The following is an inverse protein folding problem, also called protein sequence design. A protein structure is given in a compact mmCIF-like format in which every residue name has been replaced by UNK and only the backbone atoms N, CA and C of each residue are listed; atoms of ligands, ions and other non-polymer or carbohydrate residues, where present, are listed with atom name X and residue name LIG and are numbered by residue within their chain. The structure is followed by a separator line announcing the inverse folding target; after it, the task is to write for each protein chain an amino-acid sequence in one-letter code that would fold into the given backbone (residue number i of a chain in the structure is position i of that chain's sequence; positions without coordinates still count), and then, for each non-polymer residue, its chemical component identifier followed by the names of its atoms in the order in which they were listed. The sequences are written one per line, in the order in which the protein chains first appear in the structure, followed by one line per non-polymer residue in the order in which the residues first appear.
data_IF_862497539481
#
_entry.id   IF_862497539481
#
_cell.length_a   1.000
_cell.length_b   1.000
_cell.length_c   1.000
_cell.angle_alpha   90.00
_cell.angle_beta   90.00
_cell.angle_gamma   90.00
#
_symmetry.space_group_name_H-M   'P 1'
#
loop_
_entity.id
_entity.type
_entity.pdbx_description
1 polymer ?
#
# COMPACT_ATOMS: atom_id res chain seq x y z
N UNK A 1 38.69 47.56 -26.53
CA UNK A 1 39.30 46.02 -26.32
C UNK A 1 37.47 45.52 -25.69
N UNK A 2 36.27 45.32 -26.11
CA UNK A 2 35.50 44.31 -25.01
C UNK A 2 35.32 43.46 -25.47
N UNK A 3 35.69 41.72 -24.89
CA UNK A 3 35.62 40.58 -25.30
C UNK A 3 33.55 40.19 -24.87
N UNK A 4 33.31 39.91 -25.11
CA UNK A 4 31.64 39.33 -24.91
C UNK A 4 32.17 38.24 -24.88
N UNK A 5 31.70 37.45 -23.80
CA UNK A 5 31.64 36.00 -23.41
C UNK A 5 30.30 35.64 -23.70
N UNK A 6 29.98 34.89 -24.75
CA UNK A 6 28.76 34.19 -24.90
C UNK A 6 29.14 33.29 -24.55
N UNK A 7 27.87 33.05 -23.20
CA UNK A 7 27.43 31.64 -22.42
C UNK A 7 26.40 31.09 -23.53
N UNK A 8 27.16 30.19 -23.99
CA UNK A 8 26.64 28.82 -25.36
C UNK A 8 25.31 28.24 -24.12
N UNK A 9 24.44 28.45 -24.41
CA UNK A 9 22.93 28.00 -23.53
C UNK A 9 23.10 26.48 -24.43
N UNK A 10 24.02 25.82 -24.61
CA UNK A 10 24.40 24.06 -25.10
C UNK A 10 25.29 23.50 -24.06
N UNK A 11 25.31 23.98 -22.52
CA UNK A 11 25.50 23.46 -21.79
C UNK A 11 24.41 23.55 -20.59
N UNK A 12 23.08 23.73 -20.78
CA UNK A 12 22.12 23.63 -19.92
C UNK A 12 20.90 22.87 -20.42
N UNK A 13 21.34 21.89 -21.15
CA UNK A 13 20.33 20.65 -21.94
C UNK A 13 20.87 19.70 -21.31
N UNK A 14 21.33 19.18 -20.53
CA UNK A 14 21.92 17.80 -20.29
C UNK A 14 21.79 17.70 -18.08
N UNK A 15 20.98 18.67 -17.99
CA UNK A 15 20.25 18.59 -16.61
C UNK A 15 18.51 18.00 -16.86
N UNK A 16 18.54 17.59 -18.12
CA UNK A 16 17.38 16.51 -17.91
C UNK A 16 17.88 14.74 -17.74
N UNK A 17 18.81 14.64 -16.72
CA UNK A 17 19.18 13.20 -16.20
C UNK A 17 18.02 12.58 -15.91
N UNK A 18 17.06 11.79 -16.36
CA UNK A 18 16.38 10.97 -16.20
C UNK A 18 15.55 11.00 -14.92
N UNK A 19 14.36 10.97 -15.05
CA UNK A 19 13.28 10.37 -14.26
C UNK A 19 13.35 8.98 -14.69
N UNK A 20 13.86 8.42 -14.07
CA UNK A 20 13.84 7.12 -14.74
C UNK A 20 13.49 6.80 -13.63
N UNK A 21 11.79 6.02 -14.28
CA UNK A 21 10.95 5.63 -12.96
C UNK A 21 12.12 4.07 -12.66
N UNK A 22 12.09 4.29 -10.59
CA UNK A 22 12.52 2.95 -10.48
C UNK A 22 11.96 1.70 -10.51
N UNK A 23 12.77 0.47 -11.56
CA UNK A 23 12.42 -0.42 -11.57
C UNK A 23 12.31 -0.97 -9.79
N UNK A 24 10.63 -1.76 -9.89
CA UNK A 24 10.26 -2.50 -8.67
C UNK A 24 11.54 -3.42 -8.31
N UNK A 25 11.95 -3.11 -7.10
CA UNK A 25 13.63 -3.97 -7.03
C UNK A 25 13.05 -5.56 -6.96
N UNK A 26 14.11 -6.27 -6.75
CA UNK A 26 13.76 -7.77 -7.38
C UNK A 26 12.66 -8.63 -6.31
N UNK A 27 13.07 -8.29 -5.29
CA UNK A 27 11.99 -8.52 -3.60
C UNK A 27 10.63 -8.02 -3.80
N UNK A 28 10.38 -6.66 -4.43
CA UNK A 28 9.32 -6.47 -4.63
C UNK A 28 8.39 -7.27 -5.74
N UNK A 29 9.19 -7.16 -6.70
CA UNK A 29 9.11 -8.40 -7.70
C UNK A 29 8.35 -9.51 -7.32
N UNK A 30 9.42 -10.07 -6.44
CA UNK A 30 8.64 -11.57 -6.23
C UNK A 30 7.58 -11.58 -4.94
N UNK A 31 7.59 -10.63 -4.22
CA UNK A 31 6.72 -10.40 -3.76
C UNK A 31 5.01 -10.12 -4.23
N UNK A 32 5.28 -9.54 -5.05
CA UNK A 32 3.54 -9.38 -6.20
C UNK A 32 3.42 -10.58 -7.07
N UNK A 33 4.43 -11.19 -7.00
CA UNK A 33 4.58 -12.86 -7.52
C UNK A 33 4.13 -13.96 -6.55
N UNK A 34 4.48 -13.39 -5.08
CA UNK A 34 3.32 -14.67 -4.39
C UNK A 34 2.15 -14.00 -4.35
N UNK A 35 1.75 -13.10 -4.28
CA UNK A 35 0.76 -12.10 -4.05
C UNK A 35 -0.64 -12.92 -5.30
N UNK A 36 0.03 -12.63 -6.49
CA UNK A 36 -0.65 -13.00 -7.69
C UNK A 36 -0.99 -14.50 -7.47
N UNK A 37 0.20 -15.87 -6.90
CA UNK A 37 -0.29 -16.95 -6.72
C UNK A 37 -1.11 -17.44 -5.99
N UNK A 38 -1.50 -16.00 -4.64
CA UNK A 38 -2.70 -16.35 -3.80
C UNK A 38 -1.67 -16.85 -2.15
N UNK A 39 -0.53 -17.12 -2.49
CA UNK A 39 0.49 -16.91 -1.31
C UNK A 39 0.47 -15.50 -0.71
N UNK A 40 -0.48 -14.97 0.26
CA UNK A 40 -0.77 -13.74 0.97
C UNK A 40 0.25 -13.71 2.14
N UNK A 41 0.70 -14.61 2.64
CA UNK A 41 1.51 -14.82 3.62
C UNK A 41 3.16 -14.67 3.19
N UNK A 42 3.06 -15.01 2.43
CA UNK A 42 4.78 -15.14 1.90
C UNK A 42 5.15 -13.45 1.55
N UNK A 43 3.85 -13.27 0.66
CA UNK A 43 3.63 -11.80 0.13
C UNK A 43 3.66 -11.10 1.15
N UNK A 44 3.09 -10.70 2.38
CA UNK A 44 2.88 -10.42 3.38
C UNK A 44 4.63 -10.08 4.15
N UNK A 45 4.96 -11.55 4.19
CA UNK A 45 6.64 -10.71 4.62
C UNK A 45 7.61 -10.55 4.22
N UNK A 46 7.14 -10.61 2.82
CA UNK A 46 8.24 -10.10 1.78
C UNK A 46 8.28 -8.75 1.63
N UNK A 47 7.01 -7.97 1.80
CA UNK A 47 7.12 -7.08 1.44
C UNK A 47 7.27 -5.97 2.97
N UNK A 48 6.88 -6.67 4.31
CA UNK A 48 7.27 -6.03 5.36
C UNK A 48 8.56 -5.72 5.72
N UNK A 49 9.62 -6.65 4.79
CA UNK A 49 10.99 -6.85 4.51
C UNK A 49 11.52 -5.56 3.92
N UNK A 50 10.93 -5.43 3.44
CA UNK A 50 11.21 -4.05 1.84
C UNK A 50 10.65 -2.87 2.78
N UNK A 51 9.85 -2.89 3.37
CA UNK A 51 9.29 -1.96 4.49
C UNK A 51 10.76 -1.70 5.73
N UNK A 52 10.97 -2.82 6.40
CA UNK A 52 12.02 -2.69 7.26
C UNK A 52 13.30 -2.22 6.84
N UNK A 53 13.79 -2.45 5.39
CA UNK A 53 14.36 -2.26 4.49
C UNK A 53 14.54 -0.38 4.66
N UNK A 54 13.56 -0.52 4.76
CA UNK A 54 13.20 1.42 5.15
C UNK A 54 12.91 1.69 3.59
N UNK A 55 12.31 0.64 3.06
CA UNK A 55 11.09 1.17 1.18
C UNK A 55 9.98 1.98 2.01
N UNK A 56 10.00 2.96 1.76
CA UNK A 56 8.64 3.94 1.75
C UNK A 56 8.17 4.24 0.83
N UNK A 57 6.95 3.56 0.07
CA UNK A 57 6.47 3.68 -1.53
C UNK A 57 4.88 3.55 -1.24
N UNK A 58 4.09 4.62 -2.07
CA UNK A 58 2.66 4.23 -2.29
C UNK A 58 2.47 2.79 -2.17
N UNK A 59 3.00 2.12 -3.29
CA UNK A 59 2.60 1.35 -4.01
C UNK A 59 3.06 -0.10 -3.23
N UNK A 60 3.86 -0.31 -2.56
CA UNK A 60 4.60 -1.04 -1.48
C UNK A 60 3.28 -1.07 -0.19
N UNK A 61 2.94 0.14 -0.12
CA UNK A 61 2.00 0.41 1.23
C UNK A 61 0.30 -0.85 0.66
N UNK A 62 0.00 0.36 -0.88
CA UNK A 62 -0.78 -0.68 -1.30
C UNK A 62 -0.71 -1.88 -1.83
N UNK A 63 0.31 -2.25 -1.86
CA UNK A 63 0.31 -4.32 -2.14
C UNK A 63 0.15 -4.87 -0.54
N UNK A 64 1.37 -4.53 0.21
CA UNK A 64 1.05 -4.69 1.66
C UNK A 64 -0.19 -4.59 2.41
N UNK A 65 -1.07 -3.81 1.84
CA UNK A 65 -2.86 -3.66 2.43
C UNK A 65 -3.64 -4.51 1.71
N UNK A 66 -3.27 -5.02 0.47
CA UNK A 66 -4.10 -5.99 -0.20
C UNK A 66 -3.86 -7.42 0.60
N UNK A 67 -2.47 -7.41 0.32
CA UNK A 67 -2.16 -8.77 1.05
C UNK A 67 -3.02 -9.19 2.12
N UNK A 68 -2.90 -8.24 3.05
CA UNK A 68 -3.44 -7.99 4.42
C UNK A 68 -4.91 -8.13 4.57
N UNK A 69 -5.42 -7.47 3.66
CA UNK A 69 -7.01 -7.62 3.17
C UNK A 69 -7.65 -9.16 2.61
N UNK A 70 -6.55 -9.83 1.95
CA UNK A 70 -6.46 -10.73 1.48
C UNK A 70 -6.32 -11.96 2.49
N UNK A 71 -5.67 -11.80 3.45
CA UNK A 71 -5.71 -12.23 4.86
C UNK A 71 -7.40 -12.06 6.16
N UNK A 72 -7.91 -11.24 5.65
CA UNK A 72 -8.95 -10.93 6.57
C UNK A 72 -8.61 -10.05 7.57
N UNK A 73 -7.45 -9.45 7.08
CA UNK A 73 -7.07 -8.37 8.65
C UNK A 73 -6.83 -7.35 8.31
N UNK A 74 -8.69 -6.75 8.38
CA UNK A 74 -8.72 -5.33 8.03
C UNK A 74 -7.93 -4.49 8.38
N UNK A 75 -7.73 -4.55 9.92
CA UNK A 75 -7.04 -3.85 10.55
C UNK A 75 -5.76 -3.31 9.82
N UNK A 76 -4.94 -4.42 9.74
CA UNK A 76 -3.53 -3.89 9.01
C UNK A 76 -3.44 -3.47 7.65
N UNK A 77 -4.84 -3.69 7.12
CA UNK A 77 -4.92 -3.71 5.76
C UNK A 77 -5.24 -2.12 5.56
N UNK A 78 -5.93 -1.25 6.36
CA UNK A 78 -6.66 0.08 6.44
C UNK A 78 -5.54 0.67 7.13
N UNK A 79 -4.53 0.28 7.61
CA UNK A 79 -3.05 0.97 8.28
C UNK A 79 -2.67 0.98 6.54
N UNK A 80 -1.92 0.17 6.43
CA UNK A 80 -1.36 0.34 4.92
C UNK A 80 -1.95 1.30 3.90
N UNK A 81 -3.09 0.86 3.60
CA UNK A 81 -3.65 1.80 2.49
C UNK A 81 -4.13 3.65 3.40
N UNK A 82 -3.97 3.80 4.49
CA UNK A 82 -3.47 4.85 5.09
C UNK A 82 -2.69 5.16 4.54
N UNK A 83 -1.21 4.61 4.74
CA UNK A 83 0.20 4.78 5.06
C UNK A 83 0.07 5.15 2.89
N UNK A 84 -0.32 4.73 2.40
CA UNK A 84 -0.18 4.95 0.54
C UNK A 84 -0.73 5.72 0.77
N UNK A 85 -2.02 6.45 0.97
CA UNK A 85 -2.60 7.48 0.61
C UNK A 85 -2.00 8.82 1.08
N UNK A 86 -0.98 8.39 2.40
CA UNK A 86 -0.14 9.46 2.84
C UNK A 86 1.05 10.11 1.87
N UNK A 87 1.44 8.87 1.15
CA UNK A 87 2.60 9.37 0.23
C UNK A 87 1.92 10.11 -1.16
N UNK A 88 1.07 9.29 -1.28
CA UNK A 88 0.41 9.74 -2.24
C UNK A 88 -1.13 9.82 -1.92
N UNK A 89 -1.75 11.11 -1.88
CA UNK A 89 -3.00 11.40 -1.47
C UNK A 89 -4.45 11.31 -2.59
N UNK A 90 -3.75 11.34 -4.11
CA UNK A 90 -4.05 10.60 -5.30
C UNK A 90 -4.18 8.98 -5.63
N UNK A 91 -3.57 8.12 -5.25
CA UNK A 91 -3.50 7.16 -5.50
C UNK A 91 -4.59 6.04 -6.11
N UNK A 92 -4.24 5.51 -7.26
CA UNK A 92 -5.84 6.11 -7.63
C UNK A 92 -6.78 4.53 -7.43
N UNK A 93 -6.21 3.17 -6.98
CA UNK A 93 -6.93 2.49 -5.98
C UNK A 93 -7.51 2.91 -4.64
N UNK A 94 -6.13 3.10 -3.84
CA UNK A 94 -5.91 2.73 -2.62
C UNK A 94 -7.55 3.39 -1.74
N UNK A 95 -7.90 4.45 -1.99
CA UNK A 95 -8.68 5.17 -1.45
C UNK A 95 -10.21 4.46 -1.59
N UNK A 96 -10.51 3.78 -2.35
CA UNK A 96 -11.36 2.62 -2.91
C UNK A 96 -11.18 1.46 -2.08
N UNK A 97 -10.15 0.77 -1.85
CA UNK A 97 -9.75 -0.10 -0.76
C UNK A 97 -9.51 0.13 0.36
N UNK A 98 -9.69 1.21 0.67
CA UNK A 98 -9.61 1.90 2.30
C UNK A 98 -10.82 1.53 3.07
N UNK A 99 -11.91 2.61 1.68
CA UNK A 99 -13.21 2.13 1.92
C UNK A 99 -13.78 0.68 2.56
N UNK A 100 -13.77 -0.24 1.41
CA UNK A 100 -13.96 -1.15 1.51
C UNK A 100 -13.56 -1.73 2.80
N UNK A 101 -12.10 -1.91 3.23
CA UNK A 101 -11.82 -2.59 4.31
C UNK A 101 -12.08 -2.03 5.64
N UNK A 102 -12.67 -0.92 5.97
CA UNK A 102 -13.10 -0.43 6.66
C UNK A 102 -14.84 -0.51 6.94
N UNK A 103 -15.66 -0.93 5.99
CA UNK A 103 -17.03 -1.27 5.66
C UNK A 103 -16.60 -2.94 5.85
N UNK A 104 -16.08 -3.72 5.97
CA UNK A 104 -15.61 -4.93 6.32
C UNK A 104 -15.12 -5.43 7.66
N UNK A 105 -14.40 -3.81 8.35
CA UNK A 105 -14.20 -4.25 9.66
C UNK A 105 -15.03 -4.05 10.32
N UNK A 106 -15.59 -2.91 10.26
CA UNK A 106 -17.18 -2.41 10.84
C UNK A 106 -18.01 -3.68 10.77
N UNK A 107 -18.08 -4.22 9.75
CA UNK A 107 -19.21 -5.64 9.68
C UNK A 107 -19.16 -6.46 10.49
N UNK A 108 -17.56 -6.81 10.64
CA UNK A 108 -17.38 -7.82 11.90
C UNK A 108 -17.49 -7.16 13.41
N UNK A 109 -17.15 -5.96 13.74
CA UNK A 109 -17.85 -5.57 14.88
C UNK A 109 -19.10 -5.84 15.21
N UNK A 110 -19.98 -5.36 14.52
CA UNK A 110 -21.45 -5.62 14.49
C UNK A 110 -21.56 -7.08 14.94
N UNK A 111 -20.80 -8.03 14.24
CA UNK A 111 -21.11 -9.21 14.52
C UNK A 111 -21.39 -9.85 15.62
N UNK A 112 -22.64 -10.50 16.64
CA UNK A 112 -22.91 -10.19 17.82
C UNK A 112 -22.17 -11.59 18.65
N UNK A 113 -21.18 -11.29 19.64
CA UNK A 113 -20.86 -12.46 20.13
C UNK A 113 -21.43 -13.43 20.26
N UNK A 114 -20.87 -14.87 21.11
CA UNK A 114 -20.80 -16.10 21.60
C UNK A 114 -22.28 -15.62 22.17
N UNK A 115 -21.83 -15.08 23.35
CA UNK A 115 -23.05 -14.65 24.30
C UNK A 115 -23.93 -13.80 24.15
N UNK A 116 -24.10 -12.48 23.67
CA UNK A 116 -24.69 -12.12 22.97
C UNK A 116 -25.95 -12.72 22.00
N UNK A 117 -25.56 -13.28 21.55
CA UNK A 117 -25.99 -14.41 21.14
C UNK A 117 -26.96 -15.15 21.78
N UNK A 118 -26.41 -16.09 22.96
CA UNK A 118 -27.11 -16.63 23.65
C UNK A 118 -27.85 -16.05 24.59
N UNK A 119 -27.98 -14.91 24.82
CA UNK A 119 -28.66 -13.58 25.97
C UNK A 119 -29.85 -13.84 24.80
N UNK A 120 -30.31 -12.90 23.58
CA UNK A 120 -30.97 -13.09 22.45
C UNK A 120 -32.09 -14.30 22.74
N UNK A 121 -31.39 -15.13 22.48
CA UNK A 121 -32.16 -16.39 22.48
C UNK A 121 -33.07 -16.64 24.01
N UNK A 122 -32.62 -16.52 25.02
CA UNK A 122 -33.00 -16.37 26.24
C UNK A 122 -34.80 -15.59 26.64
N UNK A 123 -34.22 -14.51 25.90
CA UNK A 123 -35.03 -13.04 26.14
C UNK A 123 -36.18 -13.52 25.50
N UNK A 124 -36.21 -14.29 24.90
CA UNK A 124 -37.55 -14.67 23.02
C UNK A 124 -38.06 -15.98 23.57
N UNK A 125 -37.65 -15.95 24.78
CA UNK A 125 -38.58 -17.61 24.94
C UNK A 125 -39.80 -17.60 26.61
#
# INVERSE_FOLDING_TARGET
MKTRIVISCAGLWLLCASILAAEPSAQFAKANQEYAAGDFKAAIDDYEELVRSGQDTPNLFYNLGNAYFRKTDFGRAILNYERALALDPHHPEAEANLRIARDEARALELVPNRWERIFAFADEN
#
